data_IF_219831784983
#
_entry.id   IF_219831784983
#
_cell.length_a   1.000
_cell.length_b   1.000
_cell.length_c   1.000
_cell.angle_alpha   90.00
_cell.angle_beta   90.00
_cell.angle_gamma   90.00
#
_symmetry.space_group_name_H-M   'P 1'
#
loop_
_entity.id
_entity.type
_entity.pdbx_description
1 polymer ?
#
# COMPACT_ATOMS: atom_id res chain seq x y z
N UNK A 1 12.01 -4.11 25.98
CA UNK A 1 12.72 -3.89 24.41
C UNK A 1 11.13 -3.56 23.84
N UNK A 2 12.03 -2.20 22.98
CA UNK A 2 10.84 -1.68 22.57
C UNK A 2 10.15 -2.54 21.08
N UNK A 3 8.60 -2.96 21.20
CA UNK A 3 8.37 -3.40 19.53
C UNK A 3 8.73 -1.93 18.15
N UNK A 4 8.64 -1.77 17.43
CA UNK A 4 8.11 -0.82 16.49
C UNK A 4 6.90 -1.13 16.25
N UNK A 5 5.76 -0.27 15.95
CA UNK A 5 4.40 -0.05 15.71
C UNK A 5 4.94 -0.59 14.15
N UNK A 6 3.58 -1.57 13.76
CA UNK A 6 3.26 -1.92 12.41
C UNK A 6 2.81 -0.49 11.51
N UNK A 7 2.89 -0.26 10.77
CA UNK A 7 2.63 0.62 9.41
C UNK A 7 2.09 0.10 8.39
N UNK A 8 0.33 0.14 8.25
CA UNK A 8 0.26 -0.26 7.27
C UNK A 8 0.20 0.65 5.77
N UNK A 9 1.31 0.55 5.12
CA UNK A 9 0.64 1.18 3.14
C UNK A 9 -0.58 0.20 2.58
N UNK A 10 -1.74 1.27 2.55
CA UNK A 10 -2.56 0.39 1.54
C UNK A 10 -3.38 1.08 0.23
N UNK A 11 -3.04 0.55 -0.91
CA UNK A 11 -2.98 1.55 -1.56
C UNK A 11 -3.47 0.79 -2.98
N UNK A 12 -5.10 1.27 -2.86
CA UNK A 12 -5.81 1.28 -4.07
C UNK A 12 -5.36 1.30 -5.53
N UNK A 13 -5.25 0.34 -6.05
CA UNK A 13 -4.58 0.11 -7.95
C UNK A 13 -5.29 0.26 -8.90
N UNK A 14 -5.26 1.25 -9.68
CA UNK A 14 -5.88 0.75 -10.83
C UNK A 14 -4.93 0.52 -11.82
N UNK A 15 -4.11 1.29 -12.04
CA UNK A 15 -2.91 2.02 -13.25
C UNK A 15 -1.76 1.26 -12.82
N UNK A 16 -1.37 0.76 -14.58
CA UNK A 16 -0.03 -0.21 -13.75
C UNK A 16 1.07 0.40 -14.77
N UNK A 17 1.00 2.19 -15.25
CA UNK A 17 2.24 2.11 -15.58
C UNK A 17 3.38 2.56 -14.41
N UNK A 18 3.17 3.26 -13.10
CA UNK A 18 3.71 3.68 -12.06
C UNK A 18 3.63 2.63 -11.29
N UNK A 19 2.86 1.64 -10.92
CA UNK A 19 2.88 0.42 -10.30
C UNK A 19 4.42 -0.02 -9.08
N UNK A 20 5.20 -0.67 -10.14
CA UNK A 20 6.28 -1.13 -9.68
C UNK A 20 7.06 -0.28 -9.39
N UNK A 21 6.93 1.28 -8.97
CA UNK A 21 8.17 2.10 -8.63
C UNK A 21 7.56 2.92 -7.45
N UNK A 22 6.19 2.35 -7.47
CA UNK A 22 5.17 3.24 -5.92
C UNK A 22 5.79 1.43 -5.17
N UNK A 23 5.35 0.66 -5.62
CA UNK A 23 5.77 -0.78 -4.62
C UNK A 23 7.02 -0.21 -4.30
N UNK A 24 8.05 -0.49 -5.28
CA UNK A 24 9.45 -0.14 -4.61
C UNK A 24 9.47 0.71 -3.83
N UNK A 25 9.17 2.20 -3.51
CA UNK A 25 9.93 2.88 -2.82
C UNK A 25 9.05 2.33 -1.35
N UNK A 26 7.94 1.99 -1.17
CA UNK A 26 7.21 1.39 -0.09
C UNK A 26 8.60 0.60 0.64
N UNK A 27 8.37 -0.59 -0.04
CA UNK A 27 9.56 -1.01 0.62
C UNK A 27 10.75 -1.02 0.45
N UNK A 28 11.09 0.27 -0.07
CA UNK A 28 12.78 0.66 0.32
C UNK A 28 12.34 1.49 1.47
N UNK A 29 12.07 1.46 2.74
CA UNK A 29 11.63 2.68 3.41
C UNK A 29 12.52 2.16 4.53
N UNK A 30 13.24 3.07 4.92
CA UNK A 30 14.18 2.72 6.35
C UNK A 30 13.34 2.08 7.53
N UNK A 31 12.34 2.41 7.85
CA UNK A 31 11.51 2.14 9.08
C UNK A 31 10.70 0.52 8.46
N UNK A 32 11.43 -0.21 9.33
CA UNK A 32 11.20 -2.20 8.86
C UNK A 32 9.77 -2.58 8.94
N UNK A 33 8.77 -2.01 10.21
CA UNK A 33 7.96 -2.40 10.15
C UNK A 33 6.67 -1.84 9.29
N UNK A 34 6.92 -2.28 8.61
CA UNK A 34 6.03 -2.05 7.59
C UNK A 34 5.03 -3.43 6.91
N UNK A 35 4.01 -3.01 6.57
CA UNK A 35 3.20 -3.81 5.36
C UNK A 35 3.08 -2.72 4.37
N UNK A 36 2.31 -3.51 3.33
CA UNK A 36 2.03 -3.28 1.78
C UNK A 36 0.94 -4.16 1.70
N UNK A 37 -0.40 -3.82 1.77
CA UNK A 37 -1.51 -3.79 0.62
C UNK A 37 -1.85 -2.81 -0.17
N UNK A 38 -1.59 -3.82 -1.31
CA UNK A 38 -2.15 -3.54 -2.81
C UNK A 38 -4.02 -4.01 -3.04
N UNK A 39 -4.99 -2.79 -3.32
CA UNK A 39 -5.91 -3.33 -3.93
C UNK A 39 -6.31 -2.98 -5.43
N UNK A 40 -6.17 -4.24 -5.92
CA UNK A 40 -6.29 -4.00 -7.35
C UNK A 40 -8.12 -4.25 -7.77
N UNK A 41 -8.26 -2.75 -8.15
CA UNK A 41 -9.87 -2.09 -8.20
C UNK A 41 -10.61 -3.02 -9.73
N UNK A 42 -10.81 -4.14 -9.84
CA UNK A 42 -10.86 -4.45 -11.02
C UNK A 42 -10.43 -3.89 -11.74
N UNK A 43 -9.15 -3.57 -12.40
CA UNK A 43 -8.88 -2.86 -13.09
C UNK A 43 -8.35 -3.47 -14.70
N UNK A 44 -8.96 -2.90 -15.90
CA UNK A 44 -8.52 -3.44 -17.07
C UNK A 44 -6.98 -3.34 -17.67
N UNK A 45 -6.16 -3.02 -16.56
CA UNK A 45 -4.49 -3.05 -17.08
C UNK A 45 -4.02 -4.37 -16.01
N UNK A 46 -2.96 -5.07 -16.94
CA UNK A 46 -2.33 -6.22 -16.25
C UNK A 46 -1.34 -5.77 -15.03
N UNK A 47 -2.40 -5.41 -13.78
CA UNK A 47 -1.54 -5.35 -12.80
C UNK A 47 -1.22 -6.97 -11.92
N UNK A 48 -1.70 -7.85 -12.09
CA UNK A 48 -1.16 -9.18 -11.85
C UNK A 48 -0.12 -9.31 -12.21
N UNK A 49 0.34 -9.36 -13.29
CA UNK A 49 1.97 -9.77 -13.67
C UNK A 49 3.05 -8.27 -12.88
N UNK A 50 2.33 -7.22 -13.08
CA UNK A 50 3.51 -6.26 -12.29
C UNK A 50 3.81 -6.94 -10.32
N UNK A 51 2.97 -7.35 -10.06
CA UNK A 51 2.52 -7.77 -8.46
C UNK A 51 2.97 -9.16 -8.40
N UNK A 52 2.85 -10.07 -9.49
CA UNK A 52 3.52 -11.40 -9.51
C UNK A 52 5.52 -11.40 -9.22
N UNK A 53 6.25 -9.98 -9.67
CA UNK A 53 7.45 -10.30 -8.92
C UNK A 53 7.86 -9.49 -7.81
N UNK A 54 6.55 -9.56 -6.93
CA UNK A 54 6.85 -9.58 -5.31
C UNK A 54 6.66 -10.29 -4.90
N UNK A 55 7.78 -10.98 -3.73
CA UNK A 55 7.71 -12.43 -3.00
C UNK A 55 8.25 -11.72 -1.42
N UNK A 56 7.90 -10.46 -1.01
CA UNK A 56 8.08 -10.20 0.02
C UNK A 56 7.12 -10.18 0.85
N UNK A 57 7.86 -11.24 2.06
CA UNK A 57 6.23 -11.24 2.80
C UNK A 57 5.18 -10.12 3.24
N UNK A 58 6.22 -9.08 3.21
CA UNK A 58 5.57 -7.79 3.80
C UNK A 58 3.68 -7.08 2.98
N UNK A 59 4.40 -7.87 1.54
CA UNK A 59 3.51 -7.49 0.32
C UNK A 59 2.33 -8.58 0.09
N UNK A 60 1.07 -7.62 0.60
CA UNK A 60 -0.15 -8.38 0.42
C UNK A 60 -0.90 -8.01 -0.55
N UNK A 61 -1.36 -8.87 -1.81
CA UNK A 61 -2.33 -8.38 -3.01
C UNK A 61 -3.44 -8.98 -3.03
N UNK A 62 -4.48 -8.22 -3.34
CA UNK A 62 -5.87 -8.26 -3.01
C UNK A 62 -6.68 -7.84 -4.46
N UNK A 63 -7.64 -8.64 -5.52
CA UNK A 63 -8.08 -8.11 -6.47
C UNK A 63 -9.69 -7.95 -6.24
N UNK A 64 -10.85 -7.26 -6.81
CA UNK A 64 -11.76 -6.93 -6.42
C UNK A 64 -12.33 -7.43 -7.32
N UNK A 65 -13.72 -8.13 -7.50
CA UNK A 65 -14.40 -8.84 -8.47
C UNK A 65 -15.11 -7.50 -9.38
N UNK A 66 -15.19 -6.17 -9.40
CA UNK A 66 -16.14 -5.52 -9.24
C UNK A 66 -15.34 -4.07 -9.42
N UNK A 67 -15.18 -3.38 -10.34
CA UNK A 67 -14.76 -1.95 -10.18
C UNK A 67 -15.40 -1.42 -8.78
N UNK A 68 -14.98 -0.62 -7.96
CA UNK A 68 -15.66 0.20 -6.73
C UNK A 68 -15.07 1.41 -7.09
N UNK A 69 -14.07 1.96 -7.06
CA UNK A 69 -13.39 3.20 -7.02
C UNK A 69 -13.95 4.00 -8.03
N UNK A 70 -14.69 3.31 -9.30
CA UNK A 70 -15.25 4.55 -10.10
C UNK A 70 -16.49 4.80 -10.34
N UNK A 71 -16.93 4.29 -9.29
CA UNK A 71 -18.49 4.77 -9.27
C UNK A 71 -18.33 4.97 -7.77
N UNK A 72 -17.85 4.18 -7.05
CA UNK A 72 -17.54 4.87 -5.39
C UNK A 72 -16.44 4.57 -4.85
N UNK A 73 -16.25 6.32 -5.10
CA UNK A 73 -14.28 6.02 -4.42
C UNK A 73 -13.71 6.01 -2.95
N UNK A 74 -14.74 6.30 -2.45
CA UNK A 74 -15.01 6.50 -0.73
C UNK A 74 -15.31 4.98 -0.37
N UNK A 75 -16.24 4.36 -1.19
CA UNK A 75 -16.21 2.73 -0.70
C UNK A 75 -15.18 1.83 -1.02
N UNK A 76 -14.33 2.41 -2.15
CA UNK A 76 -13.00 1.61 -2.72
C UNK A 76 -12.10 1.82 -1.39
N UNK A 77 -12.25 3.12 -0.72
CA UNK A 77 -10.91 3.34 0.25
C UNK A 77 -11.65 2.33 1.74
N UNK A 78 -13.13 2.34 2.09
CA UNK A 78 -13.68 1.77 3.54
C UNK A 78 -12.93 0.54 2.78
N UNK A 79 -13.36 -0.14 1.72
CA UNK A 79 -12.69 -1.62 1.35
C UNK A 79 -11.64 -1.88 1.73
N UNK A 80 -10.69 -1.28 1.19
CA UNK A 80 -8.85 -0.78 1.42
C UNK A 80 -8.75 -1.20 2.97
N UNK A 81 -9.03 -0.49 3.72
CA UNK A 81 -9.36 -0.30 5.25
C UNK A 81 -9.50 -1.67 5.96
N UNK A 82 -10.26 -2.79 5.29
CA UNK A 82 -10.52 -4.06 5.98
C UNK A 82 -9.19 -4.71 6.23
N UNK A 83 -8.40 -4.60 4.98
CA UNK A 83 -7.22 -5.30 5.18
C UNK A 83 -6.36 -4.93 6.11
N UNK A 84 -6.17 -3.85 6.60
CA UNK A 84 -5.36 -2.95 7.81
C UNK A 84 -4.52 -3.96 8.75
N UNK A 85 -3.64 -3.94 9.29
CA UNK A 85 -3.41 -4.73 10.71
C UNK A 85 -2.62 -3.99 11.29
N UNK A 86 -1.74 -2.81 10.59
CA UNK A 86 -1.08 -1.51 11.73
C UNK A 86 -1.48 -1.16 12.31
N UNK A 87 -0.84 -0.51 13.75
CA UNK A 87 -1.20 0.45 14.27
C UNK A 87 -1.64 1.88 13.54
N UNK A 88 -0.81 2.41 12.46
CA UNK A 88 -0.54 3.48 11.83
C UNK A 88 -1.02 3.07 10.64
N UNK A 89 -2.03 4.34 9.58
CA UNK A 89 -1.98 3.78 8.50
C UNK A 89 -1.76 4.59 7.28
N UNK A 90 -1.17 4.53 5.99
CA UNK A 90 -0.58 5.47 5.14
C UNK A 90 -1.42 5.39 3.69
N UNK A 91 -2.90 6.16 3.39
CA UNK A 91 -3.23 5.83 2.35
C UNK A 91 -2.18 6.08 0.76
N UNK A 92 -1.87 5.59 0.62
CA UNK A 92 -0.66 5.06 -0.49
C UNK A 92 -1.73 5.33 -2.18
N UNK A 93 -1.35 5.93 -3.21
CA UNK A 93 -1.64 5.84 -4.68
C UNK A 93 -0.30 5.39 -5.41
N UNK A 94 -0.94 4.73 -6.66
CA UNK A 94 -0.68 3.55 -7.14
C UNK A 94 0.51 4.68 -8.03
N UNK A 95 0.37 5.85 -8.21
CA UNK A 95 1.79 6.77 -9.09
C UNK A 95 2.46 7.51 -8.16
N UNK A 96 2.51 7.19 -6.67
CA UNK A 96 3.36 8.26 -6.15
C UNK A 96 4.54 7.51 -5.35
N UNK A 97 5.50 8.24 -4.85
CA UNK A 97 6.94 7.42 -5.06
C UNK A 97 6.94 8.00 -3.22
N UNK A 98 7.62 7.31 -2.67
CA UNK A 98 7.59 8.21 -1.09
C UNK A 98 9.73 7.89 -1.37
N UNK A 99 9.55 8.83 -0.29
CA UNK A 99 11.07 8.88 -0.06
C UNK A 99 11.62 7.91 0.96
N UNK A 100 12.40 7.59 0.54
CA UNK A 100 13.19 5.99 1.76
C UNK A 100 13.10 6.43 3.58
N UNK A 101 13.08 7.60 3.88
CA UNK A 101 12.75 8.25 5.44
C UNK A 101 11.35 8.35 5.89
N UNK A 102 10.30 8.67 4.64
CA UNK A 102 9.32 8.64 5.03
C UNK A 102 8.65 8.04 6.38
N UNK A 103 8.44 6.79 6.82
CA UNK A 103 7.58 5.89 7.36
C UNK A 103 8.63 6.53 8.90
N UNK A 104 9.68 6.67 8.87
CA UNK A 104 10.81 7.12 9.82
C UNK A 104 10.41 8.39 10.36
N UNK A 105 10.34 9.24 9.69
CA UNK A 105 10.12 10.43 9.66
C UNK A 105 8.59 10.40 10.40
N UNK A 106 7.28 10.02 10.18
CA UNK A 106 6.25 9.71 10.41
C UNK A 106 6.11 9.65 11.73
N UNK A 107 6.71 8.24 11.99
CA UNK A 107 7.13 7.87 13.46
C UNK A 107 7.53 8.42 14.54
N UNK A 108 8.59 9.37 14.16
CA UNK A 108 9.38 10.71 15.38
C UNK A 108 8.09 11.23 15.16
N UNK A 109 6.87 11.87 14.41
CA UNK A 109 6.22 12.71 14.65
C UNK A 109 4.94 12.33 15.82
N UNK A 110 4.86 10.95 15.40
CA UNK A 110 3.63 10.10 15.71
C UNK A 110 3.94 9.47 17.64
N UNK A 111 5.51 9.57 17.84
CA UNK A 111 5.61 9.10 18.97
C UNK A 111 6.20 10.06 20.38
N UNK A 112 6.25 11.67 19.76
CA UNK A 112 6.93 12.36 20.42
C UNK A 112 5.72 12.79 21.61
#
# INVERSE_FOLDING_TARGET
MQTQPLISFVMPAYKAEWLAQAVDSILAQTYPAIELIVVNDCSPHNLDSVMAQYTDPRVRYYRNEQNIGGKHLTRQWEHCLGFVRGEYLVMAADDDLYAPTFAEECMKLAMQ
#
